data_IF_687636345876
#
_entry.id   IF_687636345876
#
_cell.length_a   1.000
_cell.length_b   1.000
_cell.length_c   1.000
_cell.angle_alpha   90.00
_cell.angle_beta   90.00
_cell.angle_gamma   90.00
#
_symmetry.space_group_name_H-M   'P 1'
#
loop_
_entity.id
_entity.type
_entity.pdbx_description
1 polymer ?
#
# COMPACT_ATOMS: atom_id res chain seq x y z
N UNK A 1 10.73 25.53 -20.50
CA UNK A 1 9.76 24.64 -20.66
C UNK A 1 9.25 24.10 -19.48
N UNK A 2 8.64 23.54 -18.55
CA UNK A 2 8.83 22.78 -17.43
C UNK A 2 8.10 20.94 -17.47
N UNK A 3 8.49 20.49 -17.32
CA UNK A 3 7.60 19.18 -17.16
C UNK A 3 7.63 18.61 -15.61
N UNK A 4 7.05 19.11 -14.92
CA UNK A 4 6.84 18.80 -13.48
C UNK A 4 5.64 17.67 -13.35
N UNK A 5 6.59 16.53 -12.89
CA UNK A 5 5.63 15.48 -12.29
C UNK A 5 5.38 15.34 -10.72
N UNK A 6 6.55 14.69 -10.44
CA UNK A 6 6.57 14.24 -8.90
C UNK A 6 6.32 15.47 -8.26
N UNK A 7 6.77 16.48 -8.44
CA UNK A 7 6.64 17.50 -7.64
C UNK A 7 4.73 17.84 -7.35
N UNK A 8 4.23 17.56 -8.14
CA UNK A 8 3.15 18.66 -8.36
C UNK A 8 2.28 17.04 -7.47
N UNK A 9 2.31 15.61 -7.65
CA UNK A 9 1.44 14.80 -7.56
C UNK A 9 1.78 13.87 -6.56
N UNK A 10 2.78 13.76 -5.69
CA UNK A 10 3.46 13.09 -5.46
C UNK A 10 2.94 12.84 -3.49
N UNK A 11 2.47 13.86 -2.97
CA UNK A 11 2.30 14.55 -1.75
C UNK A 11 0.54 14.84 -1.74
N UNK A 12 -0.03 15.23 -3.05
CA UNK A 12 -1.39 14.87 -3.72
C UNK A 12 -1.99 13.45 -3.02
N UNK A 13 -1.09 12.15 -2.73
CA UNK A 13 -1.73 11.00 -3.08
C UNK A 13 -1.05 10.36 -1.83
N UNK A 14 -1.96 9.66 -1.18
CA UNK A 14 -1.95 8.12 -0.01
C UNK A 14 -2.53 6.97 -0.33
N UNK A 15 -1.17 6.14 -0.19
CA UNK A 15 -2.19 4.77 -0.01
C UNK A 15 -2.57 4.13 1.59
N UNK A 16 -3.80 3.72 1.42
CA UNK A 16 -4.64 2.99 2.69
C UNK A 16 -4.48 2.14 2.65
N UNK A 17 -4.01 1.95 3.74
CA UNK A 17 -3.63 -0.24 4.57
C UNK A 17 -4.23 -0.49 5.49
N UNK A 18 -4.78 -1.89 5.76
CA UNK A 18 -5.43 -2.30 7.17
C UNK A 18 -4.49 -3.01 7.14
N UNK A 19 -3.90 -2.93 8.85
CA UNK A 19 -3.28 -3.75 9.97
C UNK A 19 -4.45 -5.30 9.71
N UNK A 20 -4.17 -6.42 9.17
CA UNK A 20 -4.56 -7.21 9.21
C UNK A 20 -3.90 -8.36 10.75
N UNK A 21 -2.71 -8.19 10.84
CA UNK A 21 -1.80 -9.05 11.72
C UNK A 21 -0.85 -8.43 12.47
N UNK A 22 -1.17 -8.83 13.78
CA UNK A 22 0.52 -8.21 14.53
C UNK A 22 1.26 -9.44 14.94
N UNK A 23 2.33 -9.57 14.10
CA UNK A 23 3.40 -10.21 14.39
C UNK A 23 4.32 -9.89 15.29
N UNK A 24 4.87 -10.02 16.79
CA UNK A 24 5.64 -10.24 17.36
C UNK A 24 6.81 -11.36 18.02
N UNK A 25 8.01 -10.93 17.35
CA UNK A 25 8.96 -12.24 17.43
C UNK A 25 10.13 -11.33 18.61
N UNK A 26 11.28 -12.45 18.43
CA UNK A 26 12.21 -11.97 19.88
C UNK A 26 12.97 -11.07 19.09
N UNK A 27 12.99 -10.84 17.84
CA UNK A 27 13.93 -9.77 17.26
C UNK A 27 13.08 -8.70 16.39
N UNK A 28 12.54 -8.76 16.07
CA UNK A 28 11.46 -7.80 15.47
C UNK A 28 9.94 -8.00 15.19
N UNK A 29 9.04 -6.94 15.56
CA UNK A 29 7.86 -6.93 15.31
C UNK A 29 7.34 -6.57 13.92
N UNK A 30 6.60 -7.64 13.29
CA UNK A 30 5.98 -6.91 12.08
C UNK A 30 4.34 -6.78 11.86
N UNK A 31 4.00 -5.51 11.23
CA UNK A 31 2.90 -5.10 10.74
C UNK A 31 2.65 -5.78 9.88
N UNK A 32 1.76 -6.78 9.38
CA UNK A 32 1.32 -7.98 8.49
C UNK A 32 -0.11 -6.44 7.94
N UNK A 33 -0.31 -5.76 6.70
CA UNK A 33 -0.59 -4.90 6.55
C UNK A 33 -1.68 -5.59 4.88
N UNK A 34 -2.74 -5.23 4.52
CA UNK A 34 -3.48 -5.68 3.28
C UNK A 34 -3.09 -4.81 1.34
N UNK A 35 -1.85 -3.91 2.17
CA UNK A 35 -1.24 -3.44 0.79
C UNK A 35 0.06 -4.27 1.02
N UNK A 36 0.40 -4.06 -0.35
CA UNK A 36 1.57 -4.54 -0.70
C UNK A 36 2.38 -3.78 -1.66
N UNK A 37 3.69 -4.72 -2.19
CA UNK A 37 4.51 -3.96 -3.43
C UNK A 37 3.99 -4.25 -4.78
N UNK A 38 3.06 -4.56 -4.47
CA UNK A 38 2.17 -4.74 -6.18
C UNK A 38 1.27 -3.56 -6.17
N UNK A 39 1.03 -2.69 -5.18
CA UNK A 39 0.50 -1.78 -4.97
C UNK A 39 1.14 -0.62 -4.84
N UNK A 40 1.90 -0.47 -4.23
CA UNK A 40 3.06 0.59 -4.05
C UNK A 40 4.57 -0.35 -4.08
N UNK A 41 5.19 -0.25 -5.55
CA UNK A 41 6.70 -1.31 -5.36
C UNK A 41 7.84 -0.39 -4.80
N UNK A 42 7.42 1.22 -4.52
CA UNK A 42 8.36 1.86 -4.66
C UNK A 42 9.51 1.41 -3.57
N UNK A 43 8.91 1.45 -2.26
CA UNK A 43 10.27 0.58 -0.82
C UNK A 43 10.92 -0.36 -1.72
N UNK A 44 10.41 -1.27 -2.32
CA UNK A 44 10.81 -2.89 -2.70
C UNK A 44 11.82 -2.46 -3.67
N UNK A 45 11.24 -1.62 -5.05
CA UNK A 45 12.55 -1.72 -6.16
C UNK A 45 13.54 -0.64 -5.66
N UNK A 46 13.42 0.50 -4.88
CA UNK A 46 14.19 1.99 -4.87
C UNK A 46 14.81 1.85 -3.68
N UNK A 47 14.20 1.20 -2.77
CA UNK A 47 14.46 0.97 -0.79
C UNK A 47 13.94 2.80 -0.73
N UNK A 48 12.71 3.22 -1.41
CA UNK A 48 13.02 4.54 -0.87
C UNK A 48 11.97 4.28 0.87
N UNK A 49 12.01 5.50 1.52
CA UNK A 49 11.68 5.64 2.56
C UNK A 49 10.11 6.63 1.94
N UNK A 50 8.95 6.02 2.71
CA UNK A 50 7.72 6.34 2.89
C UNK A 50 7.52 6.95 4.03
N UNK A 51 6.74 7.76 4.32
CA UNK A 51 6.18 8.38 5.67
C UNK A 51 4.77 7.46 6.01
N UNK A 52 4.97 6.99 7.38
CA UNK A 52 3.48 6.25 7.71
C UNK A 52 2.87 6.56 8.80
N UNK A 53 1.80 7.37 8.78
CA UNK A 53 0.88 7.98 10.11
C UNK A 53 -0.53 6.97 10.03
N UNK A 54 -0.45 6.43 11.41
CA UNK A 54 -2.04 6.29 12.01
C UNK A 54 -2.94 6.80 11.07
N UNK A 55 -4.10 6.52 10.76
CA UNK A 55 -5.41 7.17 10.54
C UNK A 55 -6.27 7.75 11.58
N UNK A 56 -6.21 7.04 12.73
CA UNK A 56 -7.01 6.99 13.98
C UNK A 56 -5.82 7.10 14.86
N UNK A 57 -4.64 8.20 15.39
CA UNK A 57 -4.15 7.40 16.64
C UNK A 57 -4.06 7.08 17.78
N UNK A 58 -3.59 6.68 18.23
CA UNK A 58 -3.72 5.69 19.83
C UNK A 58 -2.78 6.39 20.37
N UNK A 59 -3.14 6.06 22.27
CA UNK A 59 -2.34 6.34 23.01
C UNK A 59 -2.01 4.90 23.64
N UNK A 60 -0.46 4.46 23.85
CA UNK A 60 -0.33 3.52 24.27
C UNK A 60 1.39 3.74 23.85
N UNK A 61 2.51 2.38 24.42
CA UNK A 61 3.76 2.27 24.46
C UNK A 61 4.05 1.62 22.73
N UNK A 62 4.81 2.84 22.26
CA UNK A 62 4.85 2.11 20.74
C UNK A 62 6.30 0.88 20.47
N UNK A 63 6.08 0.39 19.82
CA UNK A 63 6.80 -0.54 18.98
C UNK A 63 7.44 -0.65 17.94
N UNK A 64 8.63 -1.03 17.82
CA UNK A 64 9.03 -0.94 16.23
C UNK A 64 8.79 -1.65 15.28
N UNK A 65 8.03 -1.73 14.35
CA UNK A 65 7.75 -2.42 12.87
C UNK A 65 8.08 -2.53 11.99
N UNK A 66 8.46 -3.56 10.99
CA UNK A 66 8.15 -3.43 9.54
C UNK A 66 6.71 -3.76 9.57
N UNK A 67 6.77 -3.01 8.63
CA UNK A 67 4.77 -2.88 7.75
C UNK A 67 4.98 -3.69 6.12
N UNK A 68 4.94 -4.80 6.54
CA UNK A 68 4.59 -5.68 5.10
C UNK A 68 3.47 -6.49 4.89
N UNK A 69 3.65 -6.60 3.48
CA UNK A 69 2.23 -6.97 2.88
C UNK A 69 2.25 -8.48 3.32
N UNK A 70 1.03 -8.84 2.06
CA UNK A 70 0.92 -10.91 1.91
C UNK A 70 1.56 -11.10 0.76
N UNK A 71 2.25 -10.49 0.03
CA UNK A 71 2.88 -11.31 -0.78
C UNK A 71 3.68 -12.40 -0.15
N UNK A 72 4.49 -13.04 -1.18
CA UNK A 72 5.40 -14.41 -0.83
C UNK A 72 7.09 -13.93 -1.43
N UNK A 73 7.21 -13.00 -0.93
CA UNK A 73 8.87 -12.65 -1.39
C UNK A 73 9.06 -11.41 -0.09
N UNK A 74 10.06 -11.68 0.66
CA UNK A 74 10.83 -10.83 1.46
C UNK A 74 11.38 -9.40 0.98
N UNK A 75 10.73 -9.21 0.15
CA UNK A 75 11.26 -8.45 -0.63
C UNK A 75 9.68 -7.37 -0.42
N UNK A 76 8.36 -7.80 -0.43
CA UNK A 76 7.08 -7.19 0.12
C UNK A 76 7.40 -6.35 1.19
N UNK A 77 7.94 -5.39 1.57
CA UNK A 77 7.56 -4.15 2.59
C UNK A 77 6.89 -2.71 1.77
N UNK A 78 6.48 -2.38 2.64
CA UNK A 78 6.63 -0.67 2.48
C UNK A 78 6.72 0.30 3.52
N UNK A 79 7.33 -0.41 4.60
CA UNK A 79 8.14 0.76 5.39
C UNK A 79 8.70 -0.21 6.61
N UNK A 80 10.03 -0.18 6.85
CA UNK A 80 10.84 -0.96 8.17
C UNK A 80 11.17 0.10 9.13
N UNK A 81 11.09 -0.66 10.26
CA UNK A 81 11.33 0.32 11.74
C UNK A 81 10.80 1.34 12.31
N UNK A 82 9.24 1.62 11.85
CA UNK A 82 8.41 2.08 11.94
C UNK A 82 7.86 2.06 13.71
N UNK A 83 8.22 3.12 14.78
CA UNK A 83 7.40 3.68 16.36
C UNK A 83 6.38 3.49 15.84
N UNK A 84 5.36 2.79 16.14
CA UNK A 84 3.84 3.01 16.29
C UNK A 84 3.29 2.30 17.03
N UNK A 85 2.05 2.42 17.70
CA UNK A 85 1.13 2.11 18.50
C UNK A 85 0.14 0.98 18.03
N UNK A 86 -0.04 0.19 17.56
CA UNK A 86 -1.09 -0.04 16.78
C UNK A 86 -2.09 -1.33 17.48
N UNK A 87 -2.96 -1.81 16.31
CA UNK A 87 -3.69 -2.89 17.06
C UNK A 87 -4.59 -3.45 15.43
N UNK A 88 -4.88 -4.96 15.50
CA UNK A 88 -4.91 -5.11 14.29
C UNK A 88 -6.47 -4.83 14.05
N UNK A 89 -6.56 -4.61 13.19
CA UNK A 89 -8.26 -3.54 11.90
C UNK A 89 -7.66 -2.55 11.55
N UNK A 90 -6.19 -1.66 12.50
CA UNK A 90 -5.92 -0.28 11.97
C UNK A 90 -6.10 -0.16 10.94
N UNK A 91 -6.56 1.68 9.97
CA UNK A 91 -6.24 2.11 9.22
C UNK A 91 -4.77 2.84 8.80
N UNK A 92 -3.51 2.79 8.35
CA UNK A 92 -2.04 3.26 7.81
C UNK A 92 -2.64 4.02 7.08
N UNK A 93 -2.10 5.54 7.12
CA UNK A 93 -1.85 6.13 5.37
C UNK A 93 -0.04 5.93 5.00
N UNK A 94 0.13 5.30 3.87
CA UNK A 94 1.60 5.65 3.43
C UNK A 94 1.50 6.75 2.87
N UNK A 95 2.35 7.80 2.80
CA UNK A 95 2.36 9.34 2.53
C UNK A 95 3.30 9.55 1.19
N UNK A 96 2.98 10.33 0.37
CA UNK A 96 3.62 10.50 -0.53
C UNK A 96 3.80 9.18 -1.74
N UNK A 97 2.57 8.79 -2.15
CA UNK A 97 2.44 7.65 -2.58
C UNK A 97 1.12 8.27 -3.94
N UNK A 98 1.09 9.43 -4.52
CA UNK A 98 0.48 9.93 -5.45
C UNK A 98 1.17 10.46 -6.63
N UNK A 99 2.85 10.19 -6.67
CA UNK A 99 3.42 9.69 -7.52
C UNK A 99 4.40 8.24 -8.09
N UNK A 100 4.34 7.48 -9.24
CA UNK A 100 5.03 6.58 -9.09
C UNK A 100 3.98 5.33 -8.44
N UNK A 101 3.25 5.74 -7.46
CA UNK A 101 2.35 4.99 -7.10
C UNK A 101 1.72 3.83 -8.11
N UNK A 102 0.46 3.77 -7.88
CA UNK A 102 -0.62 3.27 -8.68
C UNK A 102 -0.11 2.85 -10.09
N UNK A 103 0.35 4.15 -10.67
CA UNK A 103 1.20 3.51 -12.34
C UNK A 103 2.26 2.55 -12.15
N UNK A 104 2.66 2.23 -11.35
CA UNK A 104 3.67 1.24 -10.96
C UNK A 104 2.67 0.19 -10.31
N UNK A 105 1.70 -0.10 -10.26
CA UNK A 105 0.95 -1.08 -9.59
C UNK A 105 0.65 -2.45 -10.78
N UNK A 106 0.44 -3.58 -10.40
CA UNK A 106 0.89 -4.81 -10.91
C UNK A 106 -0.13 -5.65 -10.45
N UNK A 107 -0.64 -6.90 -11.30
CA UNK A 107 -1.06 -7.68 -10.43
C UNK A 107 -0.38 -9.27 -10.12
N UNK A 108 0.29 -9.01 -9.26
CA UNK A 108 1.59 -10.05 -8.68
C UNK A 108 0.38 -10.66 -7.69
N UNK A 109 0.94 -12.10 -7.43
CA UNK A 109 0.20 -12.86 -6.63
C UNK A 109 -1.33 -12.63 -6.63
N UNK A 110 -1.86 -12.55 -7.97
CA UNK A 110 -3.27 -12.79 -8.49
C UNK A 110 -3.89 -11.83 -7.95
N UNK A 111 -3.28 -10.52 -7.42
CA UNK A 111 -4.26 -9.80 -6.31
C UNK A 111 -4.59 -8.41 -7.63
N UNK A 112 -5.97 -7.77 -7.19
CA UNK A 112 -6.16 -7.22 -8.40
C UNK A 112 -5.85 -5.59 -7.91
N UNK A 113 -5.54 -4.78 -8.70
CA UNK A 113 -5.08 -3.63 -8.25
C UNK A 113 -6.21 -2.69 -7.28
N UNK A 114 -5.84 -1.62 -6.77
CA UNK A 114 -6.59 -1.10 -5.65
C UNK A 114 -7.21 -0.06 -6.73
N UNK A 115 -8.94 0.32 -5.96
CA UNK A 115 -9.62 1.10 -6.28
C UNK A 115 -8.81 2.64 -5.68
N UNK A 116 -9.14 4.05 -6.62
CA UNK A 116 -8.46 5.26 -6.42
C UNK A 116 -9.13 6.25 -6.45
N UNK A 117 -9.63 6.61 -5.10
CA UNK A 117 -10.45 7.67 -4.75
C UNK A 117 -9.57 8.91 -5.09
N UNK A 118 -10.44 10.15 -5.48
CA UNK A 118 -10.69 11.53 -5.46
C UNK A 118 -11.28 12.38 -4.36
N UNK A 119 -10.53 13.26 -3.74
CA UNK A 119 -11.49 14.15 -2.37
C UNK A 119 -11.76 15.50 -3.30
N UNK A 120 -12.74 15.73 -3.21
CA UNK A 120 -12.96 17.12 -3.35
C UNK A 120 -13.78 17.86 -2.09
N UNK A 121 -13.39 18.71 -1.51
CA UNK A 121 -14.02 19.22 -0.53
C UNK A 121 -14.32 18.48 0.52
N UNK A 122 -16.11 17.99 0.42
CA UNK A 122 -16.58 17.04 1.06
C UNK A 122 -17.28 15.94 0.66
N UNK A 123 -16.87 15.60 -1.07
CA UNK A 123 -17.21 14.63 -1.79
C UNK A 123 -15.92 13.64 -2.09
N UNK A 124 -16.41 12.67 -2.16
CA UNK A 124 -15.74 11.15 -2.80
C UNK A 124 -15.86 10.77 -3.83
N UNK A 125 -15.08 10.83 -4.38
CA UNK A 125 -15.54 10.08 -6.01
C UNK A 125 -14.49 8.79 -6.28
N UNK A 126 -14.97 8.16 -6.61
CA UNK A 126 -14.30 6.59 -7.09
C UNK A 126 -13.89 7.08 -8.56
N UNK A 127 -12.65 7.48 -8.72
CA UNK A 127 -12.15 7.40 -9.97
C UNK A 127 -11.47 6.32 -10.92
N UNK A 128 -11.07 5.32 -10.23
CA UNK A 128 -10.44 4.19 -10.43
C UNK A 128 -11.51 3.04 -9.62
N UNK A 129 -12.16 2.24 -10.33
CA UNK A 129 -12.47 1.06 -9.38
C UNK A 129 -11.16 -0.18 -9.55
N UNK A 130 -11.97 -0.62 -8.25
CA UNK A 130 -10.44 -1.89 -7.69
C UNK A 130 -11.43 -2.85 -8.78
N UNK A 131 -10.16 -3.64 -9.52
CA UNK A 131 -10.46 -5.26 -10.11
C UNK A 131 -11.02 -6.09 -9.72
N UNK A 132 -11.33 -6.78 -10.34
CA UNK A 132 -12.79 -8.08 -9.70
C UNK A 132 -11.48 -9.39 -10.28
N UNK A 133 -11.97 -10.25 -10.38
CA UNK A 133 -10.79 -11.71 -10.03
C UNK A 133 -11.08 -12.44 -11.56
N UNK A 134 -12.36 -11.79 -12.21
CA UNK A 134 -12.23 -12.05 -13.80
C UNK A 134 -11.84 -11.48 -14.29
N UNK A 135 -11.17 -10.01 -14.38
CA UNK A 135 -10.59 -9.36 -15.27
C UNK A 135 -8.98 -9.78 -15.22
N UNK A 136 -8.47 -10.08 -13.73
CA UNK A 136 -7.19 -10.73 -14.07
C UNK A 136 -6.78 -12.05 -15.05
N UNK A 137 -7.85 -12.86 -15.45
CA UNK A 137 -7.75 -13.48 -16.91
C UNK A 137 -8.49 -13.08 -17.80
N UNK A 138 -9.07 -12.15 -18.15
CA UNK A 138 -10.11 -11.96 -19.07
C UNK A 138 -9.15 -12.17 -20.19
N UNK A 139 -7.95 -12.13 -20.12
CA UNK A 139 -6.92 -12.45 -21.72
C UNK A 139 -6.66 -13.38 -21.71
N UNK A 140 -6.71 -14.21 -20.81
CA UNK A 140 -6.30 -15.62 -21.00
C UNK A 140 -7.79 -15.94 -21.70
N UNK A 141 -6.71 -17.81 -22.41
CA UNK A 141 -8.07 -18.71 -23.24
C UNK A 141 -7.04 -19.87 -23.16
N UNK A 142 -8.16 -20.83 -22.57
CA UNK A 142 -7.95 -22.41 -23.00
C UNK A 142 -7.52 -23.13 -23.80
N UNK A 143 -6.75 -23.86 -23.97
CA UNK A 143 -6.30 -24.94 -25.84
C UNK A 143 -7.66 -25.17 -26.11
N UNK A 144 -7.92 -25.29 -27.16
CA UNK A 144 -9.23 -26.17 -27.66
C UNK A 144 -9.13 -27.76 -27.19
N UNK A 145 -10.51 -28.12 -26.93
CA UNK A 145 -10.56 -29.30 -26.59
C UNK A 145 -10.56 -30.41 -27.83
#
# INVERSE_FOLDING_TARGET
VFEPGRYIVANAGVLLTRVEYLKHTEHKDFAIIDGAMNDLIRPALYQAWMDVTPVQPRDGQARHYDLVGPICETGDFLAKGRELVLAEGDLLAVRSAGAYGFVMSSNYNTRGRAAEVLVDGEQVFEVRRRETLAELYAGESLLPQ
#
